data_IF_049705897915
#
_entry.id   IF_049705897915
#
_cell.length_a   1.000
_cell.length_b   1.000
_cell.length_c   1.000
_cell.angle_alpha   90.00
_cell.angle_beta   90.00
_cell.angle_gamma   90.00
#
_symmetry.space_group_name_H-M   'P 1'
#
loop_
_entity.id
_entity.type
_entity.pdbx_description
1 polymer ?
#
# COMPACT_ATOMS: atom_id res chain seq x y z
N UNK A 1 -5.09 11.01 63.51
CA UNK A 1 -4.58 11.41 61.87
C UNK A 1 -4.31 10.63 61.08
N UNK A 2 -5.21 10.42 59.97
CA UNK A 2 -5.67 9.23 59.53
C UNK A 2 -5.33 9.78 57.98
N UNK A 3 -4.16 8.90 57.32
CA UNK A 3 -4.34 9.41 55.75
C UNK A 3 -4.69 8.50 55.21
N UNK A 4 -5.92 8.85 54.11
CA UNK A 4 -6.59 7.85 53.47
C UNK A 4 -5.53 8.08 51.94
N UNK A 5 -5.11 7.15 51.33
CA UNK A 5 -4.12 7.07 50.05
C UNK A 5 -5.14 6.73 48.96
N UNK A 6 -5.83 7.91 48.34
CA UNK A 6 -6.58 7.73 46.98
C UNK A 6 -5.62 6.76 45.85
N UNK A 7 -5.87 5.42 45.51
CA UNK A 7 -5.68 4.21 44.60
C UNK A 7 -6.07 5.01 42.79
N UNK A 8 -5.55 5.67 42.52
CA UNK A 8 -4.94 5.82 41.31
C UNK A 8 -5.56 4.84 40.34
N UNK A 9 -6.59 4.65 39.41
CA UNK A 9 -7.06 3.72 38.69
C UNK A 9 -6.00 3.70 37.60
N UNK A 10 -5.12 2.81 37.31
CA UNK A 10 -4.21 3.43 35.76
C UNK A 10 -5.53 3.16 34.69
N UNK A 11 -5.14 3.93 33.27
CA UNK A 11 -6.39 3.71 32.35
C UNK A 11 -5.66 2.57 31.67
N UNK A 12 -6.63 1.61 32.07
CA UNK A 12 -6.63 0.32 31.05
C UNK A 12 -6.38 0.51 29.54
N UNK A 13 -5.14 0.25 29.24
CA UNK A 13 -4.66 0.37 27.81
C UNK A 13 -6.03 -0.66 26.89
N UNK A 14 -6.64 0.01 26.21
CA UNK A 14 -7.03 -0.83 24.78
C UNK A 14 -6.85 -1.55 24.31
N UNK A 15 -7.23 -2.95 24.03
CA UNK A 15 -6.67 -4.16 22.96
C UNK A 15 -6.39 -3.71 21.96
N UNK A 16 -5.44 -4.14 21.52
CA UNK A 16 -4.78 -3.38 20.24
C UNK A 16 -6.45 -3.44 19.43
N UNK A 17 -6.41 -2.88 18.50
CA UNK A 17 -7.67 -2.39 17.28
C UNK A 17 -7.71 -3.90 16.25
N UNK A 18 -8.62 -4.67 16.69
CA UNK A 18 -8.66 -5.70 15.74
C UNK A 18 -9.01 -5.24 14.36
N UNK A 19 -8.26 -4.61 13.32
CA UNK A 19 -8.39 -4.43 11.90
C UNK A 19 -9.93 -5.25 11.16
N UNK A 20 -9.38 -6.35 11.56
CA UNK A 20 -10.40 -7.52 10.55
C UNK A 20 -11.59 -7.35 11.24
N UNK A 21 -12.45 -6.79 12.17
CA UNK A 21 -13.17 -6.19 12.56
C UNK A 21 -14.09 -5.20 12.08
N UNK A 22 -14.75 -5.92 10.87
CA UNK A 22 -16.20 -4.98 9.58
C UNK A 22 -14.95 -4.71 8.59
N UNK A 23 -14.87 -5.75 7.63
CA UNK A 23 -13.74 -5.45 6.36
C UNK A 23 -15.32 -4.41 5.13
N UNK A 24 -16.15 -4.20 5.47
CA UNK A 24 -17.60 -3.74 5.16
C UNK A 24 -17.62 -2.30 5.05
N UNK A 25 -17.09 -1.80 5.83
CA UNK A 25 -16.89 -0.44 6.49
C UNK A 25 -15.32 -0.06 6.10
N UNK A 26 -14.61 -0.98 5.99
CA UNK A 26 -13.03 -0.40 5.54
C UNK A 26 -13.38 -0.21 4.13
N UNK A 27 -13.64 -1.39 3.77
CA UNK A 27 -13.87 -0.69 1.88
C UNK A 27 -14.43 0.05 1.39
N UNK A 28 -15.72 -0.07 2.47
CA UNK A 28 -16.57 1.61 1.86
C UNK A 28 -15.56 2.61 2.16
N UNK A 29 -14.50 2.85 3.32
CA UNK A 29 -13.91 3.91 3.53
C UNK A 29 -12.77 4.19 2.34
N UNK A 30 -12.28 2.93 1.76
CA UNK A 30 -11.49 3.10 0.39
C UNK A 30 -11.94 4.05 -0.36
N UNK A 31 -13.43 2.90 -0.82
CA UNK A 31 -14.03 3.43 -2.50
C UNK A 31 -14.32 5.13 -2.41
N UNK A 32 -14.99 5.45 -0.65
CA UNK A 32 -14.86 7.00 -1.07
C UNK A 32 -14.21 7.86 -0.62
N UNK A 33 -12.74 7.28 -0.10
CA UNK A 33 -11.56 8.09 -0.45
C UNK A 33 -11.19 8.03 -1.65
N UNK A 34 -10.93 6.98 -2.73
CA UNK A 34 -10.60 6.72 -3.82
C UNK A 34 -11.40 8.11 -5.06
N UNK A 35 -12.67 8.17 -4.26
CA UNK A 35 -13.52 8.83 -5.19
C UNK A 35 -13.44 10.89 -4.79
N UNK A 36 -13.40 10.45 -3.56
CA UNK A 36 -13.45 12.03 -3.09
C UNK A 36 -11.96 12.49 -2.50
N UNK A 37 -10.99 12.06 -2.35
CA UNK A 37 -9.84 12.05 -1.79
C UNK A 37 -10.01 12.38 0.12
N UNK A 38 -8.93 12.41 0.37
CA UNK A 38 -9.39 12.66 2.30
C UNK A 38 -9.72 13.83 2.58
N UNK A 39 -9.50 14.86 1.93
CA UNK A 39 -10.40 16.08 2.22
C UNK A 39 -11.93 16.73 1.79
N UNK A 40 -12.43 15.73 0.83
CA UNK A 40 -13.52 15.63 0.21
C UNK A 40 -14.14 14.27 1.21
N UNK A 41 -13.91 13.36 2.09
CA UNK A 41 -14.30 12.39 2.73
C UNK A 41 -14.88 12.77 3.83
N UNK A 42 -16.14 11.86 4.39
CA UNK A 42 -16.31 12.43 5.30
C UNK A 42 -16.78 11.02 6.45
N UNK A 43 -17.22 10.92 7.61
CA UNK A 43 -17.32 9.92 8.12
C UNK A 43 -18.97 9.34 7.74
N UNK A 44 -19.48 10.21 7.42
CA UNK A 44 -20.83 10.12 7.22
C UNK A 44 -21.39 9.67 5.93
N UNK A 45 -20.67 9.90 4.85
CA UNK A 45 -20.25 9.20 3.58
C UNK A 45 -19.98 7.80 3.57
N UNK A 46 -19.30 7.30 4.49
CA UNK A 46 -18.45 6.10 4.74
C UNK A 46 -19.89 5.29 5.81
N UNK A 47 -20.06 5.84 6.35
CA UNK A 47 -21.93 5.11 7.32
C UNK A 47 -22.75 4.68 5.86
N UNK A 48 -22.92 5.82 5.10
CA UNK A 48 -24.32 5.62 4.17
C UNK A 48 -23.48 4.52 3.16
N UNK A 49 -22.20 4.62 2.82
CA UNK A 49 -21.94 3.48 1.71
C UNK A 49 -21.78 1.87 2.24
N UNK A 50 -21.08 1.87 3.68
CA UNK A 50 -21.21 0.75 4.21
C UNK A 50 -22.25 0.31 4.65
N UNK A 51 -23.59 1.01 4.56
CA UNK A 51 -25.04 1.18 5.38
C UNK A 51 -24.73 0.46 6.87
N UNK A 52 -24.00 1.28 7.66
CA UNK A 52 -23.51 1.04 8.79
C UNK A 52 -24.28 2.21 9.89
N UNK A 53 -24.69 2.22 11.26
CA UNK A 53 -24.58 3.27 11.86
C UNK A 53 -23.78 4.01 12.34
N UNK A 54 -24.03 5.22 12.39
CA UNK A 54 -22.96 6.90 12.51
C UNK A 54 -22.03 6.70 14.13
N UNK A 55 -23.50 5.80 14.80
CA UNK A 55 -22.85 5.58 16.11
C UNK A 55 -21.72 4.67 16.69
N UNK A 56 -21.94 3.72 15.09
CA UNK A 56 -21.37 2.31 15.43
C UNK A 56 -19.64 2.92 15.15
N UNK A 57 -19.59 3.74 13.79
CA UNK A 57 -18.21 3.65 13.17
C UNK A 57 -17.69 5.01 14.16
N UNK A 58 -18.10 6.55 14.84
CA UNK A 58 -17.26 6.99 16.16
C UNK A 58 -17.11 6.07 16.96
N UNK A 59 -17.94 4.92 17.71
CA UNK A 59 -17.76 4.22 18.84
C UNK A 59 -16.06 3.11 18.47
N UNK A 60 -15.90 3.44 17.66
CA UNK A 60 -14.75 2.46 16.65
C UNK A 60 -13.62 3.18 16.70
N UNK A 61 -13.67 4.24 15.50
CA UNK A 61 -12.47 5.25 14.78
C UNK A 61 -12.85 6.39 15.25
N UNK A 62 -12.24 6.97 16.58
CA UNK A 62 -12.84 8.36 17.01
C UNK A 62 -12.67 9.25 15.80
N UNK A 63 -11.74 9.22 14.97
CA UNK A 63 -11.35 10.05 14.13
C UNK A 63 -11.40 9.57 12.61
N UNK A 64 -11.44 10.96 11.30
CA UNK A 64 -11.13 10.37 9.95
C UNK A 64 -9.91 9.48 9.75
N UNK A 65 -9.03 10.29 10.55
CA UNK A 65 -7.65 9.56 9.83
C UNK A 65 -7.60 7.98 10.68
N UNK A 66 -8.34 7.81 11.80
CA UNK A 66 -8.01 6.44 12.15
C UNK A 66 -8.39 5.43 11.38
N UNK A 67 -10.08 6.12 10.97
CA UNK A 67 -10.57 5.27 10.16
C UNK A 67 -9.66 4.85 8.78
N UNK A 68 -9.58 5.71 7.96
CA UNK A 68 -8.98 5.87 7.17
C UNK A 68 -7.17 4.83 7.19
N UNK A 69 -6.62 5.17 8.64
CA UNK A 69 -5.32 3.95 8.51
C UNK A 69 -5.57 2.67 8.71
N UNK A 70 -6.67 2.50 9.62
CA UNK A 70 -7.17 1.27 9.56
C UNK A 70 -7.55 0.36 7.98
N UNK A 71 -8.44 1.26 7.21
CA UNK A 71 -9.09 0.83 6.02
C UNK A 71 -7.60 0.75 5.49
N UNK A 72 -6.73 1.63 5.13
CA UNK A 72 -5.16 1.16 4.31
C UNK A 72 -4.09 0.21 5.00
N UNK A 73 -4.59 -0.36 6.10
CA UNK A 73 -3.80 -1.57 7.06
C UNK A 73 -4.57 -2.93 6.36
N UNK A 74 -5.93 -2.72 6.34
CA UNK A 74 -6.48 -4.12 6.15
C UNK A 74 -6.75 -4.13 4.59
N UNK A 75 -6.28 -3.53 3.83
CA UNK A 75 -5.90 -3.44 2.72
C UNK A 75 -4.38 -3.95 2.08
N UNK A 76 -3.75 -4.06 3.25
CA UNK A 76 -2.10 -4.62 3.07
C UNK A 76 -2.21 -6.36 3.35
N UNK A 77 -3.71 -7.12 3.49
CA UNK A 77 -3.59 -8.32 3.87
C UNK A 77 -3.66 -9.56 2.39
N UNK A 78 -3.73 -8.80 1.60
CA UNK A 78 -4.24 -10.01 0.56
C UNK A 78 -3.53 -9.90 -1.14
N UNK A 79 -1.99 -9.43 -1.16
CA UNK A 79 -1.19 -9.60 -2.92
C UNK A 79 -0.03 -9.70 -2.80
N UNK A 80 0.83 -9.41 -1.11
CA UNK A 80 2.30 -10.40 -1.55
C UNK A 80 2.27 -11.15 -0.85
N UNK A 81 2.31 -12.39 -0.77
CA UNK A 81 3.48 -13.44 0.15
C UNK A 81 4.10 -13.57 0.11
N UNK A 82 5.51 -12.85 0.31
CA UNK A 82 7.07 -12.88 0.32
C UNK A 82 7.52 -14.37 0.69
N UNK A 83 6.90 -15.46 1.31
CA UNK A 83 7.66 -17.06 1.18
C UNK A 83 6.99 -17.81 -0.15
N UNK A 84 6.45 -17.11 -0.83
CA UNK A 84 5.39 -17.55 -2.33
C UNK A 84 6.22 -17.06 -3.15
N UNK A 85 7.25 -16.00 -3.44
CA UNK A 85 7.47 -15.19 -4.15
C UNK A 85 8.06 -16.27 -6.09
N UNK A 86 7.49 -15.74 -6.82
CA UNK A 86 8.40 -16.24 -8.63
C UNK A 86 9.64 -17.01 -8.13
N UNK A 87 10.09 -17.68 -8.31
CA UNK A 87 11.90 -17.91 -8.80
C UNK A 87 12.10 -18.66 -10.40
N UNK A 88 12.26 -17.68 -11.32
CA UNK A 88 12.03 -18.44 -12.46
C UNK A 88 13.44 -18.69 -12.82
N UNK A 89 14.60 -17.97 -12.36
CA UNK A 89 15.87 -18.61 -12.29
C UNK A 89 16.31 -16.96 -13.29
N UNK A 90 15.62 -15.91 -13.59
CA UNK A 90 15.56 -14.54 -14.38
C UNK A 90 15.19 -13.88 -13.39
N UNK A 91 16.21 -12.64 -13.92
CA UNK A 91 15.08 -11.29 -13.01
C UNK A 91 13.91 -11.14 -14.17
N UNK A 92 14.24 -11.21 -15.09
CA UNK A 92 13.08 -10.46 -16.25
C UNK A 92 12.00 -11.40 -15.74
N UNK A 93 12.05 -12.84 -15.85
CA UNK A 93 10.57 -14.13 -15.07
C UNK A 93 10.37 -13.25 -14.08
N UNK A 94 10.95 -13.37 -13.31
CA UNK A 94 10.46 -12.94 -11.60
C UNK A 94 9.68 -11.95 -11.63
N UNK A 95 9.93 -10.78 -12.34
CA UNK A 95 9.32 -8.97 -12.15
C UNK A 95 7.69 -9.68 -12.81
N UNK A 96 8.32 -9.97 -14.35
CA UNK A 96 7.06 -10.70 -15.05
C UNK A 96 5.98 -11.35 -14.65
N UNK A 97 6.54 -12.59 -13.83
CA UNK A 97 5.67 -13.36 -13.22
C UNK A 97 4.82 -12.82 -12.04
N UNK A 98 5.06 -11.97 -11.41
CA UNK A 98 4.31 -11.03 -10.77
C UNK A 98 3.36 -9.79 -11.26
N UNK A 99 3.39 -9.77 -12.60
CA UNK A 99 2.00 -9.41 -13.44
C UNK A 99 0.97 -10.23 -13.38
N UNK A 100 0.02 -10.10 -12.34
CA UNK A 100 -1.25 -10.98 -12.86
C UNK A 100 -2.46 -10.11 -12.69
N UNK A 101 -3.21 -10.89 -13.57
CA UNK A 101 -4.55 -10.44 -14.39
C UNK A 101 -5.01 -10.10 -13.83
N UNK A 102 -5.69 -10.13 -12.67
CA UNK A 102 -6.76 -9.11 -11.53
C UNK A 102 -5.78 -7.70 -10.81
N UNK A 103 -4.74 -8.01 -11.12
CA UNK A 103 -4.05 -7.27 -10.66
C UNK A 103 -4.04 -5.24 -11.12
N UNK A 104 -4.60 -5.54 -12.15
CA UNK A 104 -4.33 -4.31 -12.99
C UNK A 104 -5.40 -3.23 -12.42
N UNK A 105 -6.91 -3.25 -12.23
CA UNK A 105 -8.45 -2.85 -11.89
C UNK A 105 -7.74 -2.31 -10.00
N UNK A 106 -7.11 -3.82 -9.77
CA UNK A 106 -6.82 -3.43 -8.45
C UNK A 106 -5.50 -2.47 -7.56
N UNK A 107 -4.68 -2.50 -8.76
CA UNK A 107 -3.62 -1.72 -8.95
C UNK A 107 -4.03 0.14 -9.34
N UNK A 108 -5.11 0.11 -9.83
CA UNK A 108 -5.76 1.49 -10.02
C UNK A 108 -6.51 2.01 -8.87
N UNK A 109 -7.22 1.13 -7.95
CA UNK A 109 -7.96 1.55 -7.27
C UNK A 109 -7.02 1.94 -5.95
N UNK A 110 -6.03 0.78 -5.99
CA UNK A 110 -4.55 0.92 -5.13
C UNK A 110 -4.44 2.26 -5.00
N UNK A 111 -4.10 2.83 -6.24
CA UNK A 111 -3.03 4.27 -6.96
C UNK A 111 -4.28 5.26 -6.67
N UNK A 112 -5.64 5.36 -6.60
CA UNK A 112 -6.43 6.50 -6.11
C UNK A 112 -5.99 6.28 -4.90
N UNK A 113 -6.50 5.35 -4.14
CA UNK A 113 -6.33 5.22 -2.64
C UNK A 113 -4.91 6.06 -2.47
N UNK A 114 -4.03 5.84 -2.65
CA UNK A 114 -2.83 6.31 -2.35
C UNK A 114 -2.44 8.05 -2.43
N UNK A 115 -3.67 8.63 -3.77
CA UNK A 115 -3.21 9.63 -4.31
C UNK A 115 -4.17 10.34 -3.21
N UNK A 116 -5.15 10.07 -3.18
CA UNK A 116 -6.63 10.38 -2.17
C UNK A 116 -5.79 10.42 -0.41
N UNK A 117 -4.84 9.68 -0.23
CA UNK A 117 -4.10 10.00 0.91
C UNK A 117 -2.73 10.60 0.67
N UNK A 118 -1.96 10.94 -0.73
CA UNK A 118 -1.04 11.67 -0.39
C UNK A 118 -1.36 13.37 -0.10
N UNK A 119 -2.63 13.90 0.40
CA UNK A 119 -2.56 15.07 0.91
C UNK A 119 -2.51 14.85 2.10
N UNK A 120 -2.93 13.94 2.81
CA UNK A 120 -2.86 13.37 4.61
C UNK A 120 -1.50 13.28 4.71
N UNK A 121 -0.68 12.32 4.08
CA UNK A 121 0.34 12.24 4.16
C UNK A 121 1.43 13.97 4.42
N UNK A 122 1.26 14.34 3.73
CA UNK A 122 1.49 16.02 3.90
C UNK A 122 1.46 16.63 4.72
N UNK A 123 -0.02 16.19 5.48
CA UNK A 123 -0.36 17.11 6.51
C UNK A 123 0.19 16.48 7.98
N UNK A 124 -0.11 15.03 8.38
CA UNK A 124 0.57 13.95 9.08
C UNK A 124 1.14 13.08 8.95
N UNK A 125 2.75 13.10 9.29
CA UNK A 125 3.82 12.30 9.43
C UNK A 125 3.50 11.74 9.81
N UNK A 126 3.08 10.90 11.37
CA UNK A 126 2.48 9.74 11.73
C UNK A 126 1.73 8.89 11.08
N UNK A 127 0.87 9.36 10.17
CA UNK A 127 0.02 8.43 9.41
C UNK A 127 1.18 8.35 7.83
N UNK A 128 1.47 8.97 7.69
CA UNK A 128 2.72 8.79 6.83
C UNK A 128 3.88 7.61 6.53
N UNK A 129 3.79 7.25 7.95
CA UNK A 129 5.01 5.97 8.04
C UNK A 129 4.14 4.91 8.11
N UNK A 130 2.94 4.96 8.55
CA UNK A 130 2.19 3.53 8.47
C UNK A 130 1.52 3.05 6.92
N UNK A 131 1.18 4.30 6.04
CA UNK A 131 0.84 4.26 4.81
C UNK A 131 1.93 3.84 4.32
N UNK A 132 3.10 4.23 4.83
CA UNK A 132 4.53 3.93 3.60
C UNK A 132 4.60 2.24 4.25
N UNK A 133 4.21 2.12 5.52
CA UNK A 133 4.85 0.44 5.85
C UNK A 133 3.62 -0.69 5.26
N UNK A 134 2.25 0.05 4.86
CA UNK A 134 1.64 -0.79 4.54
C UNK A 134 1.15 -0.66 3.05
N UNK A 135 1.57 0.23 2.23
CA UNK A 135 1.33 0.31 0.78
C UNK A 135 2.68 0.31 0.02
N UNK A 136 3.96 0.79 0.28
CA UNK A 136 5.13 0.81 -0.13
C UNK A 136 5.89 -0.33 -0.19
N UNK A 137 6.19 -0.90 1.32
CA UNK A 137 7.00 -1.53 2.10
C UNK A 137 6.59 -3.21 1.20
N UNK A 138 5.48 -3.82 1.28
CA UNK A 138 5.52 -5.00 0.99
C UNK A 138 5.57 -5.40 -0.76
N UNK A 139 5.25 -4.56 -1.53
CA UNK A 139 6.40 -4.22 -3.14
C UNK A 139 7.22 -4.33 -3.15
N UNK A 140 8.03 -3.39 -2.44
CA UNK A 140 9.23 -2.75 -1.99
C UNK A 140 10.63 -4.03 -1.67
N UNK A 141 9.96 -5.10 -0.43
CA UNK A 141 10.28 -6.28 -0.40
C UNK A 141 10.39 -7.01 -1.12
N UNK A 142 9.43 -7.18 -2.13
CA UNK A 142 9.61 -8.60 -2.88
C UNK A 142 10.16 -8.33 -4.26
N UNK A 143 10.39 -6.86 -4.53
CA UNK A 143 11.35 -6.33 -5.35
C UNK A 143 12.84 -6.66 -5.33
N UNK A 144 13.13 -6.06 -3.95
CA UNK A 144 14.36 -6.60 -3.42
C UNK A 144 15.08 -7.11 -3.51
N UNK A 145 13.78 -8.68 -2.93
CA UNK A 145 14.23 -10.04 -3.14
C UNK A 145 14.84 -10.62 -4.29
N UNK A 146 13.85 -10.19 -5.52
CA UNK A 146 14.29 -10.39 -7.04
C UNK A 146 15.53 -9.73 -7.32
N UNK A 147 15.79 -8.47 -7.06
CA UNK A 147 17.39 -7.83 -7.54
C UNK A 147 18.19 -8.41 -6.51
N UNK A 148 18.36 -9.03 -5.47
CA UNK A 148 19.34 -9.56 -4.73
C UNK A 148 19.77 -11.03 -5.34
N UNK A 149 18.54 -11.92 -5.53
CA UNK A 149 18.76 -13.17 -6.18
C UNK A 149 19.62 -12.95 -7.89
N UNK A 150 19.41 -12.28 -8.24
CA UNK A 150 19.29 -11.30 -9.43
C UNK A 150 20.80 -11.08 -9.30
N UNK A 151 21.52 -10.79 -8.45
CA UNK A 151 23.02 -10.09 -8.07
C UNK A 151 23.77 -11.28 -7.66
N UNK A 152 23.13 -12.33 -6.81
CA UNK A 152 23.69 -13.45 -6.25
C UNK A 152 23.78 -14.63 -7.78
N UNK A 153 22.91 -14.53 -8.99
CA UNK A 153 23.58 -15.23 -9.68
C UNK A 153 24.21 -14.25 -10.51
N UNK A 154 24.83 -13.27 -10.31
CA UNK A 154 25.66 -12.54 -11.67
C UNK A 154 24.83 -11.74 -12.47
N UNK A 155 23.79 -12.05 -12.75
CA UNK A 155 22.60 -11.39 -13.74
C UNK A 155 22.97 -9.67 -13.91
N UNK A 156 23.23 -9.55 -12.88
CA UNK A 156 23.40 -7.77 -12.70
C UNK A 156 24.72 -7.21 -11.63
N UNK A 157 25.44 -6.22 -11.89
CA UNK A 157 26.38 -5.85 -10.95
C UNK A 157 25.79 -5.93 -9.58
N UNK A 158 27.00 -6.46 -8.80
CA UNK A 158 26.82 -6.06 -6.95
C UNK A 158 26.53 -4.74 -6.87
N UNK A 159 26.47 -3.76 -7.24
CA UNK A 159 26.96 -2.04 -6.61
C UNK A 159 24.98 -1.70 -7.43
N UNK A 160 24.86 -2.76 -7.80
CA UNK A 160 23.34 -1.82 -8.70
C UNK A 160 22.79 -1.13 -7.47
N UNK A 161 22.16 -0.26 -7.57
CA UNK A 161 21.32 0.76 -7.02
C UNK A 161 19.75 0.30 -6.81
N UNK A 162 19.47 -1.03 -6.37
CA UNK A 162 18.78 -1.62 -6.07
C UNK A 162 17.17 -1.01 -5.60
N UNK A 163 17.86 -0.38 -4.33
CA UNK A 163 16.59 0.80 -3.92
C UNK A 163 15.97 2.27 -4.80
N UNK A 164 17.34 2.30 -5.57
CA UNK A 164 16.54 3.20 -6.88
C UNK A 164 15.47 2.37 -8.02
N UNK A 165 16.80 1.04 -8.29
CA UNK A 165 15.61 0.26 -9.69
C UNK A 165 14.01 -0.30 -8.82
N UNK A 166 14.16 -0.64 -7.26
CA UNK A 166 12.82 -0.79 -6.79
C UNK A 166 11.48 0.07 -7.10
N UNK A 167 12.11 1.37 -7.06
CA UNK A 167 11.11 2.92 -7.37
C UNK A 167 10.49 3.19 -8.64
N UNK A 168 10.92 2.61 -9.37
CA UNK A 168 11.45 2.98 -11.47
C UNK A 168 9.49 2.30 -11.19
N UNK A 169 9.63 1.10 -11.47
CA UNK A 169 8.21 0.54 -11.69
C UNK A 169 7.04 1.02 -10.98
N UNK A 170 6.92 1.36 -9.58
CA UNK A 170 5.89 2.08 -8.88
C UNK A 170 5.77 3.77 -9.39
N UNK A 171 6.66 4.21 -9.80
CA UNK A 171 6.72 5.85 -10.07
C UNK A 171 6.11 5.61 -11.95
N UNK A 172 6.64 5.28 -12.77
CA UNK A 172 5.94 5.06 -13.50
C UNK A 172 4.34 4.87 -13.84
N UNK A 173 3.99 3.72 -12.67
CA UNK A 173 3.12 3.34 -13.05
C UNK A 173 1.82 4.94 -12.34
N UNK A 174 2.39 4.98 -11.17
CA UNK A 174 1.91 6.59 -10.70
C UNK A 174 1.47 7.18 -11.50
N UNK A 175 2.33 7.83 -11.89
CA UNK A 175 2.84 8.74 -13.01
C UNK A 175 1.52 8.76 -14.37
N UNK A 176 1.29 7.55 -15.11
CA UNK A 176 0.77 6.93 -15.64
C UNK A 176 -0.86 6.89 -15.20
N UNK A 177 -1.60 6.51 -13.89
CA UNK A 177 -2.68 6.63 -13.80
C UNK A 177 -2.95 8.04 -13.44
N UNK A 178 -2.30 8.43 -12.71
CA UNK A 178 -2.47 10.08 -12.11
C UNK A 178 -2.18 11.10 -12.19
N UNK A 179 -1.09 11.29 -13.81
CA UNK A 179 -1.17 12.15 -14.04
C UNK A 179 -1.75 12.13 -15.71
N UNK A 180 -1.60 11.34 -16.23
CA UNK A 180 -1.91 10.90 -17.61
C UNK A 180 -3.30 10.29 -17.97
N UNK A 181 -4.13 9.40 -16.54
CA UNK A 181 -5.53 8.96 -16.62
C UNK A 181 -5.53 7.78 -17.57
N UNK A 182 -4.03 7.03 -17.30
CA UNK A 182 -4.17 6.14 -18.25
C UNK A 182 -4.47 4.67 -17.57
N UNK A 183 -5.11 4.01 -18.76
CA UNK A 183 -4.98 2.58 -17.87
C UNK A 183 -3.31 1.53 -17.74
N UNK A 184 -3.26 0.67 -16.86
CA UNK A 184 -2.10 0.09 -16.92
C UNK A 184 -2.71 -0.95 -16.76
N UNK A 185 -2.37 -1.32 -18.57
CA UNK A 185 -2.17 -2.83 -18.91
C UNK A 185 -0.97 -3.66 -18.88
N UNK A 186 -1.32 -4.78 -19.75
CA UNK A 186 0.22 -5.76 -19.11
C UNK A 186 1.53 -5.44 -19.99
N UNK A 187 1.09 -4.96 -21.14
CA UNK A 187 1.96 -4.69 -22.21
C UNK A 187 3.03 -3.22 -21.87
N UNK A 188 2.39 -2.68 -21.08
CA UNK A 188 3.14 -1.11 -20.62
C UNK A 188 4.05 -1.84 -19.31
N UNK A 189 3.54 -2.81 -18.94
CA UNK A 189 4.45 -2.88 -17.55
C UNK A 189 4.96 -3.82 -18.04
N UNK A 190 4.98 -5.31 -19.05
CA UNK A 190 6.17 -5.65 -19.78
C UNK A 190 7.40 -4.39 -20.30
N UNK A 191 6.78 -3.50 -21.29
CA UNK A 191 7.77 -2.71 -21.57
C UNK A 191 8.27 -1.79 -20.64
N UNK A 192 7.77 -1.16 -19.23
CA UNK A 192 8.83 -0.75 -18.71
C UNK A 192 9.54 -1.78 -17.88
N UNK A 193 9.45 -2.94 -17.51
CA UNK A 193 10.86 -4.24 -17.43
C UNK A 193 11.73 -4.19 -18.32
N UNK A 194 11.12 -3.91 -19.82
CA UNK A 194 12.24 -4.94 -20.63
C UNK A 194 13.54 -3.63 -21.15
N UNK A 195 12.79 -2.38 -21.34
CA UNK A 195 12.95 -0.77 -22.05
C UNK A 195 13.80 -0.19 -20.90
N UNK A 196 13.29 -0.65 -19.57
CA UNK A 196 13.66 0.52 -18.70
C UNK A 196 14.31 -0.29 -17.12
N UNK A 197 13.44 -0.84 -16.72
CA UNK A 197 14.08 -1.67 -15.62
C UNK A 197 16.12 -2.57 -15.78
N UNK A 198 15.27 -3.49 -16.75
CA UNK A 198 16.21 -4.22 -16.60
C UNK A 198 17.45 -3.46 -17.48
N UNK A 199 17.49 -2.61 -18.38
CA UNK A 199 18.33 -1.85 -18.97
C UNK A 199 19.06 -1.09 -17.89
N UNK A 200 18.52 -0.24 -16.41
CA UNK A 200 18.72 0.35 -15.72
C UNK A 200 19.57 -0.61 -14.80
N UNK A 201 19.12 -2.04 -14.77
CA UNK A 201 19.96 -2.64 -13.73
C UNK A 201 21.06 -3.21 -14.77
N UNK A 202 21.28 -2.96 -15.58
CA UNK A 202 22.50 -3.31 -16.55
C UNK A 202 22.22 -4.60 -17.72
N UNK A 203 21.42 -5.53 -17.59
CA UNK A 203 21.29 -6.26 -18.03
C UNK A 203 20.59 -5.47 -19.90
N UNK A 204 21.44 -5.51 -20.71
CA UNK A 204 21.30 -5.10 -22.00
C UNK A 204 20.45 -6.28 -23.06
N UNK A 205 19.15 -5.63 -23.27
CA UNK A 205 17.97 -6.89 -23.61
C UNK A 205 18.62 -7.09 -25.51
N UNK A 206 19.09 -8.23 -25.42
CA UNK A 206 18.98 -8.82 -26.99
C UNK A 206 17.88 -8.65 -27.67
#
# INVERSE_FOLDING_TARGET
>A
MTQTEGVEAKPRLGRKRDHTRDPKILDAALDVLSETGYDGMTIDMVAARAKAGKATLYRRWPSKSELVLDAVVCMKSRDIDLDALPDTGTLRGDLVAMIRPPSIHDSERKLKVMAGIASMIARSPELAAAAQEALVEPRASANRIFFRRAIDRGEIPADSAVERLCMIGPAMVAYRVLMLGKPVDREFLIWTIDGVILPAAGLRTS
#
